data_IF_470876029764
#
_entry.id   IF_470876029764
#
_cell.length_a   1.000
_cell.length_b   1.000
_cell.length_c   1.000
_cell.angle_alpha   90.00
_cell.angle_beta   90.00
_cell.angle_gamma   90.00
#
_symmetry.space_group_name_H-M   'P 1'
#
loop_
_entity.id
_entity.type
_entity.pdbx_description
1 polymer ?
#
# COMPACT_ATOMS: atom_id res chain seq x y z
N UNK A 1 -1.59 17.53 -11.33
CA UNK A 1 -3.11 17.16 -12.32
C UNK A 1 -2.70 15.86 -12.83
N UNK A 2 -2.92 14.49 -12.67
CA UNK A 2 -2.83 12.92 -13.24
C UNK A 2 -4.04 13.07 -14.24
N UNK A 3 -3.17 12.33 -15.34
CA UNK A 3 -3.78 12.24 -16.49
C UNK A 3 -4.73 11.40 -16.23
N UNK A 4 -6.30 11.50 -16.68
CA UNK A 4 -7.90 10.47 -16.57
C UNK A 4 -7.11 9.03 -17.14
N UNK A 5 -6.25 8.98 -18.46
CA UNK A 5 -6.23 7.97 -19.00
C UNK A 5 -5.23 6.80 -18.10
N UNK A 6 -4.63 7.58 -17.03
CA UNK A 6 -3.72 6.74 -16.64
C UNK A 6 -4.18 6.05 -15.67
N UNK A 7 -5.04 6.73 -14.55
CA UNK A 7 -6.59 5.66 -13.63
C UNK A 7 -7.26 5.03 -14.35
N UNK A 8 -7.52 5.12 -15.84
CA UNK A 8 -8.22 4.36 -16.04
C UNK A 8 -7.40 2.99 -16.28
N UNK A 9 -5.79 2.89 -17.02
CA UNK A 9 -4.96 1.61 -17.55
C UNK A 9 -4.61 1.06 -16.20
N UNK A 10 -4.50 1.90 -15.06
CA UNK A 10 -4.22 1.03 -13.79
C UNK A 10 -5.36 0.29 -13.44
N UNK A 11 -6.66 0.47 -13.43
CA UNK A 11 -8.18 -0.33 -13.06
C UNK A 11 -7.71 -1.48 -14.19
N UNK A 12 -7.59 -0.94 -15.21
CA UNK A 12 -7.51 -2.55 -16.17
C UNK A 12 -6.51 -3.16 -16.18
N UNK A 13 -5.17 -2.63 -15.92
CA UNK A 13 -4.26 -4.02 -15.42
C UNK A 13 -4.37 -4.48 -14.51
N UNK A 14 -5.34 -3.99 -13.11
CA UNK A 14 -5.61 -4.59 -12.04
C UNK A 14 -6.53 -6.07 -12.57
N UNK A 15 -7.47 -5.99 -13.40
CA UNK A 15 -8.39 -6.29 -13.94
C UNK A 15 -7.83 -7.84 -14.33
N UNK A 16 -7.13 -7.26 -15.54
CA UNK A 16 -6.51 -8.40 -16.42
C UNK A 16 -5.36 -9.14 -15.22
N UNK A 17 -4.57 -8.88 -14.43
CA UNK A 17 -3.53 -9.42 -13.60
C UNK A 17 -5.22 -10.16 -12.80
N UNK A 18 -6.23 -10.01 -12.30
CA UNK A 18 -7.32 -10.78 -11.66
C UNK A 18 -7.76 -11.96 -12.38
N UNK A 19 -7.81 -11.52 -13.91
CA UNK A 19 -8.17 -12.59 -14.73
C UNK A 19 -7.19 -13.74 -14.98
N UNK A 20 -6.38 -13.51 -15.18
CA UNK A 20 -5.09 -14.07 -15.24
C UNK A 20 -4.51 -15.05 -14.14
N UNK A 21 -4.78 -14.51 -12.96
CA UNK A 21 -4.78 -15.34 -11.77
C UNK A 21 -5.37 -16.28 -11.77
N UNK A 22 -6.95 -15.94 -11.91
CA UNK A 22 -7.90 -16.96 -11.66
C UNK A 22 -7.79 -18.01 -12.95
N UNK A 23 -7.62 -17.68 -14.22
CA UNK A 23 -7.06 -18.79 -15.08
C UNK A 23 -6.11 -19.67 -14.62
N UNK A 24 -4.83 -18.99 -14.07
CA UNK A 24 -3.79 -19.99 -13.09
C UNK A 24 -4.15 -20.92 -12.44
N UNK A 25 -5.26 -20.02 -11.38
CA UNK A 25 -5.68 -21.36 -10.25
C UNK A 25 -6.33 -22.56 -10.87
N UNK A 26 -7.38 -22.28 -12.36
CA UNK A 26 -7.88 -23.01 -12.67
C UNK A 26 -6.88 -24.18 -13.17
N UNK A 27 -6.00 -23.73 -13.86
CA UNK A 27 -4.59 -24.63 -14.50
C UNK A 27 -3.72 -25.29 -13.26
N UNK A 28 -3.55 -24.72 -11.96
CA UNK A 28 -3.09 -25.66 -11.07
C UNK A 28 -4.11 -26.81 -10.59
N UNK A 29 -5.73 -26.23 -10.00
CA UNK A 29 -6.63 -27.38 -9.87
C UNK A 29 -6.84 -28.78 -11.33
N UNK A 30 -7.02 -28.21 -12.37
CA UNK A 30 -6.44 -28.95 -13.43
C UNK A 30 -5.49 -30.14 -13.51
N UNK A 31 -3.97 -29.85 -13.54
CA UNK A 31 -3.19 -30.18 -13.35
C UNK A 31 -2.61 -30.79 -11.90
N UNK A 32 -3.97 -31.08 -10.86
CA UNK A 32 -3.67 -31.46 -9.70
C UNK A 32 -3.16 -33.24 -9.39
N UNK A 33 -2.32 -33.37 -9.61
CA UNK A 33 -1.85 -35.17 -9.19
C UNK A 33 -1.51 -34.92 -8.00
N UNK A 34 -2.02 -36.00 -7.27
CA UNK A 34 -2.34 -36.38 -5.60
C UNK A 34 -1.87 -36.00 -4.64
N UNK A 35 -0.33 -35.64 -4.72
CA UNK A 35 0.47 -35.38 -3.62
C UNK A 35 1.45 -33.80 -4.13
N UNK A 36 1.51 -33.03 -5.21
CA UNK A 36 2.49 -32.30 -5.42
C UNK A 36 1.37 -31.22 -5.51
N UNK A 37 1.96 -29.77 -4.53
CA UNK A 37 1.34 -28.34 -4.79
C UNK A 37 2.79 -27.55 -5.71
N UNK A 38 2.44 -27.09 -6.63
CA UNK A 38 3.16 -26.57 -7.53
C UNK A 38 3.77 -25.22 -6.65
N UNK A 39 5.40 -25.25 -6.58
CA UNK A 39 6.44 -24.35 -5.88
C UNK A 39 6.04 -22.90 -5.64
N UNK A 40 5.20 -22.64 -6.81
CA UNK A 40 4.81 -20.74 -6.86
C UNK A 40 3.07 -21.15 -6.25
N UNK A 41 2.82 -22.07 -6.42
CA UNK A 41 1.08 -21.36 -6.41
C UNK A 41 0.81 -20.83 -4.80
N UNK A 42 1.72 -20.84 -3.86
CA UNK A 42 1.05 -20.06 -2.50
C UNK A 42 1.46 -18.33 -3.07
N UNK A 43 3.04 -18.27 -3.64
CA UNK A 43 2.66 -16.97 -3.89
C UNK A 43 1.53 -16.05 -5.04
N UNK A 44 1.33 -16.90 -5.80
CA UNK A 44 0.15 -16.28 -6.72
C UNK A 44 -1.19 -16.26 -6.23
N UNK A 45 -1.50 -17.29 -5.08
CA UNK A 45 -2.62 -17.17 -4.49
C UNK A 45 -2.13 -15.88 -3.52
N UNK A 46 -1.23 -15.74 -2.51
CA UNK A 46 -1.26 -14.67 -2.47
C UNK A 46 -1.43 -13.12 -2.65
N UNK A 47 -0.85 -12.49 -3.83
CA UNK A 47 -1.44 -11.46 -5.01
C UNK A 47 -2.61 -11.74 -5.37
N UNK A 48 -3.20 -12.77 -5.15
CA UNK A 48 -4.75 -12.45 -5.17
C UNK A 48 -5.48 -11.76 -4.10
N UNK A 49 -5.18 -12.64 -3.14
CA UNK A 49 -5.68 -11.84 -1.57
C UNK A 49 -4.95 -10.07 -1.34
N UNK A 50 -4.43 -9.89 -1.79
CA UNK A 50 -3.95 -8.37 -1.99
C UNK A 50 -4.42 -7.41 -2.78
N UNK A 51 -4.90 -8.19 -3.90
CA UNK A 51 -5.75 -7.37 -4.76
C UNK A 51 -6.91 -6.77 -4.02
N UNK A 52 -7.66 -7.16 -3.05
CA UNK A 52 -8.71 -6.85 -2.55
C UNK A 52 -8.56 -6.04 -1.34
N UNK A 53 -7.28 -5.30 -1.08
CA UNK A 53 -7.19 -4.33 -0.24
C UNK A 53 -8.04 -2.93 -0.80
N UNK A 54 -7.85 -2.16 0.30
CA UNK A 54 -8.76 -0.66 0.08
C UNK A 54 -10.32 -1.02 0.20
N UNK A 55 -10.78 0.01 0.16
CA UNK A 55 -12.04 -0.05 0.55
C UNK A 55 -12.74 0.39 -1.23
N UNK A 56 -12.25 0.95 -2.02
CA UNK A 56 -12.58 0.99 -3.27
C UNK A 56 -12.60 -0.10 -4.43
N UNK A 57 -11.41 -1.27 -3.71
CA UNK A 57 -11.66 -2.23 -4.60
C UNK A 57 -13.21 -3.15 -4.94
N UNK A 58 -13.62 -2.54 -6.03
CA UNK A 58 -15.01 -3.01 -7.13
C UNK A 58 -14.90 -4.52 -6.54
N UNK A 59 -15.49 -5.38 -5.99
CA UNK A 59 -15.14 -6.92 -5.59
C UNK A 59 -14.93 -7.41 -7.58
N UNK A 60 -13.67 -7.67 -7.81
CA UNK A 60 -13.19 -8.05 -8.87
C UNK A 60 -13.57 -9.76 -8.69
N UNK A 61 -14.50 -10.45 -8.89
CA UNK A 61 -14.74 -11.53 -8.88
C UNK A 61 -16.00 -12.36 -7.66
N UNK A 62 -15.31 -13.60 -6.99
CA UNK A 62 -16.16 -14.11 -6.02
C UNK A 62 -15.63 -13.64 -4.66
N UNK A 63 -16.29 -13.41 -3.54
CA UNK A 63 -15.86 -13.02 -2.29
C UNK A 63 -15.02 -13.90 -1.96
N UNK A 64 -14.16 -13.60 -1.56
CA UNK A 64 -12.82 -14.09 -0.76
C UNK A 64 -13.61 -15.24 0.42
N UNK A 65 -14.72 -14.87 1.00
CA UNK A 65 -15.16 -15.87 1.96
C UNK A 65 -15.07 -17.11 1.23
N UNK A 66 -15.53 -17.10 0.15
CA UNK A 66 -16.18 -18.32 -0.76
C UNK A 66 -15.00 -18.79 -1.46
N UNK A 67 -14.00 -18.05 -1.84
CA UNK A 67 -12.85 -18.43 -3.08
C UNK A 67 -11.86 -18.90 -1.72
N UNK A 68 -11.87 -18.50 -0.54
CA UNK A 68 -10.62 -19.49 0.64
C UNK A 68 -11.41 -21.01 0.61
N UNK A 69 -12.47 -21.25 0.33
CA UNK A 69 -12.91 -22.70 0.60
C UNK A 69 -12.37 -23.35 -0.65
N UNK A 70 -12.17 -23.01 -1.61
CA UNK A 70 -11.41 -23.57 -2.46
C UNK A 70 -9.77 -23.81 -2.52
N UNK A 71 -9.02 -23.10 -1.88
CA UNK A 71 -7.57 -22.90 -1.56
C UNK A 71 -7.26 -24.16 -0.56
N UNK A 72 -6.15 -24.80 -1.31
CA UNK A 72 -5.62 -26.11 -0.52
C UNK A 72 -5.02 -25.46 1.06
N UNK A 73 -4.86 -26.71 1.41
CA UNK A 73 -4.44 -26.38 3.34
C UNK A 73 -3.03 -25.93 3.45
N UNK A 74 -2.00 -26.70 2.13
CA UNK A 74 -0.76 -26.52 2.22
C UNK A 74 -0.48 -25.06 1.80
N UNK A 75 -0.52 -24.33 0.85
CA UNK A 75 -1.13 -23.04 0.30
C UNK A 75 -1.48 -21.81 1.65
N UNK A 76 -2.57 -22.54 2.16
CA UNK A 76 -3.10 -21.75 3.24
C UNK A 76 -1.78 -21.74 4.85
N UNK A 77 -1.58 -22.57 4.60
CA UNK A 77 -0.74 -22.55 5.32
C UNK A 77 1.37 -21.85 5.53
N UNK A 78 1.42 -21.73 4.05
CA UNK A 78 2.44 -20.87 3.13
C UNK A 78 2.42 -19.67 3.78
N UNK A 79 3.73 -18.95 3.78
CA UNK A 79 4.07 -17.71 4.78
C UNK A 79 4.03 -16.91 3.48
N UNK A 80 3.87 -16.81 2.21
CA UNK A 80 3.22 -16.04 1.42
C UNK A 80 1.58 -15.59 1.77
N UNK A 81 0.93 -17.09 2.05
CA UNK A 81 -0.26 -16.48 2.21
C UNK A 81 -0.29 -15.95 3.78
N UNK A 82 0.02 -16.39 4.45
CA UNK A 82 0.04 -15.96 6.17
C UNK A 82 0.57 -14.51 5.84
N UNK A 83 1.13 -14.03 4.74
CA UNK A 83 1.46 -12.74 5.07
C UNK A 83 0.58 -11.85 4.41
N UNK A 84 -0.37 -12.45 3.39
CA UNK A 84 -0.96 -11.60 2.73
C UNK A 84 -2.25 -11.33 3.56
N UNK A 85 -2.83 -12.75 4.22
CA UNK A 85 -3.68 -12.69 5.87
C UNK A 85 -3.81 -11.81 6.48
N UNK A 86 -2.76 -11.44 6.70
CA UNK A 86 -2.29 -10.58 8.01
C UNK A 86 -2.51 -9.28 7.60
N UNK A 87 -1.93 -8.69 6.10
CA UNK A 87 -2.31 -7.46 5.93
C UNK A 87 -3.99 -7.29 5.56
N UNK A 88 -4.11 -8.21 5.07
CA UNK A 88 -5.48 -7.75 5.19
C UNK A 88 -6.21 -7.47 5.98
N UNK A 89 -5.86 -8.23 6.60
CA UNK A 89 -6.52 -8.38 8.39
C UNK A 89 -6.38 -6.96 8.94
N UNK A 90 -5.43 -6.46 8.92
CA UNK A 90 -4.85 -5.53 9.53
C UNK A 90 -5.46 -3.98 8.90
N UNK A 91 -5.04 -4.22 7.60
CA UNK A 91 -5.93 -2.92 6.94
C UNK A 91 -7.44 -3.05 7.34
N UNK A 92 -8.33 -3.57 7.34
CA UNK A 92 -9.60 -3.67 7.53
C UNK A 92 -9.54 -3.72 9.00
N UNK A 93 -8.88 -3.99 9.82
CA UNK A 93 -8.89 -3.49 11.65
C UNK A 93 -8.66 -2.23 11.47
N UNK A 94 -7.92 -1.45 10.91
CA UNK A 94 -7.27 -0.13 11.05
C UNK A 94 -5.92 -0.22 12.02
N UNK A 95 -5.20 -1.72 11.64
CA UNK A 95 -4.04 -1.99 12.40
C UNK A 95 -2.94 -1.11 11.22
N UNK A 96 -2.72 -0.22 11.27
CA UNK A 96 -1.62 0.48 10.56
C UNK A 96 -0.34 0.13 11.13
N UNK A 97 -0.01 0.08 12.24
CA UNK A 97 1.07 -0.33 12.20
C UNK A 97 1.50 -1.57 11.89
N UNK A 98 0.91 -2.37 12.78
CA UNK A 98 1.32 -3.66 11.93
C UNK A 98 0.89 -4.10 10.51
N UNK A 99 0.18 -3.24 9.76
CA UNK A 99 0.18 -3.71 8.29
C UNK A 99 1.98 -2.59 7.66
N UNK A 100 2.04 -1.55 8.27
CA UNK A 100 3.85 -1.14 7.70
C UNK A 100 4.75 -1.86 8.07
N UNK A 101 4.81 -2.61 9.58
CA UNK A 101 5.07 -3.18 10.05
C UNK A 101 6.07 -4.43 9.25
N UNK A 102 4.26 -5.45 9.11
CA UNK A 102 4.54 -6.24 8.88
C UNK A 102 5.42 -6.35 6.91
N UNK A 103 4.93 -5.28 6.08
CA UNK A 103 4.83 -4.83 5.11
C UNK A 103 6.77 -4.82 5.04
N UNK A 104 7.11 -3.87 5.46
CA UNK A 104 8.58 -3.74 5.49
C UNK A 104 9.61 -5.27 6.06
N UNK A 105 8.93 -5.77 6.84
CA UNK A 105 10.06 -6.96 7.42
C UNK A 105 9.27 -8.35 6.59
N UNK A 106 8.82 -8.54 5.53
CA UNK A 106 8.13 -9.65 4.77
C UNK A 106 7.81 -9.89 3.81
N UNK A 107 7.32 -8.69 3.38
CA UNK A 107 6.48 -8.08 1.58
C UNK A 107 7.82 -8.81 0.75
N UNK A 108 7.69 -9.83 0.23
CA UNK A 108 8.06 -10.14 -1.34
C UNK A 108 7.83 -8.99 -2.57
N UNK A 109 8.70 -8.40 -3.26
CA UNK A 109 8.91 -7.23 -4.03
C UNK A 109 7.47 -7.54 -5.20
N UNK A 110 6.83 -8.08 -5.59
CA UNK A 110 5.91 -8.61 -6.08
C UNK A 110 4.54 -8.41 -5.47
N UNK A 111 4.52 -8.81 -3.80
CA UNK A 111 3.42 -8.38 -3.04
C UNK A 111 3.11 -7.18 -2.95
N UNK A 112 4.82 -6.72 -2.58
CA UNK A 112 5.04 -5.25 -2.48
C UNK A 112 4.01 -4.31 -3.96
N UNK A 113 4.68 -4.44 -4.90
CA UNK A 113 4.40 -3.62 -6.07
C UNK A 113 2.75 -3.83 -6.22
N UNK A 114 1.84 -4.90 -5.84
CA UNK A 114 0.31 -4.81 -5.43
C UNK A 114 0.00 -4.01 -4.27
N UNK A 115 0.34 -3.92 -3.28
CA UNK A 115 0.26 -2.93 -2.30
C UNK A 115 0.66 -1.89 -2.51
N UNK A 116 1.20 -1.51 -3.34
CA UNK A 116 1.88 -0.12 -3.47
C UNK A 116 0.49 1.14 -3.46
N UNK A 117 -0.36 0.57 -4.45
CA UNK A 117 -1.53 1.28 -4.69
C UNK A 117 -2.36 1.89 -3.54
N UNK A 118 -2.39 0.74 -2.43
CA UNK A 118 -3.24 1.06 -1.14
C UNK A 118 -2.52 1.52 -0.15
N UNK A 119 -1.08 1.95 -0.54
CA UNK A 119 -0.53 2.35 1.15
C UNK A 119 -0.75 3.71 1.42
N UNK A 120 -1.17 4.53 0.58
CA UNK A 120 -1.58 5.83 1.21
C UNK A 120 -3.00 6.12 1.43
N UNK A 121 -3.96 4.77 0.86
CA UNK A 121 -5.31 4.18 1.57
C UNK A 121 -4.85 4.47 2.94
N UNK A 122 -4.21 3.30 3.45
CA UNK A 122 -3.75 3.01 5.21
C UNK A 122 -3.34 4.12 5.64
N UNK A 123 -2.45 5.01 5.18
CA UNK A 123 -1.79 6.24 5.58
C UNK A 123 -3.28 7.22 5.77
N UNK A 124 -4.26 7.24 5.35
CA UNK A 124 -5.23 8.29 5.70
C UNK A 124 -6.13 7.56 6.62
N UNK A 125 -6.66 5.84 6.99
CA UNK A 125 -7.26 5.62 7.88
C UNK A 125 -6.22 5.71 9.02
N UNK A 126 -4.82 5.41 8.69
CA UNK A 126 -4.11 6.18 10.19
C UNK A 126 -4.36 7.41 10.58
N UNK A 127 -4.27 8.37 9.74
CA UNK A 127 -4.35 9.54 10.11
C UNK A 127 -5.89 9.79 10.84
N UNK A 128 -7.05 9.06 10.30
CA UNK A 128 -7.97 9.25 10.73
C UNK A 128 -8.17 9.15 12.30
N UNK A 129 -7.57 7.50 12.35
CA UNK A 129 -7.79 6.85 13.62
C UNK A 129 -6.97 7.64 14.46
N UNK A 130 -5.86 8.29 14.41
CA UNK A 130 -4.87 9.61 15.27
C UNK A 130 -5.86 10.37 15.36
N UNK A 131 -6.53 11.27 14.35
CA UNK A 131 -7.07 12.25 14.58
C UNK A 131 -8.78 12.14 15.50
N UNK A 132 -9.60 11.19 15.40
CA UNK A 132 -10.45 10.56 16.03
C UNK A 132 -9.66 9.99 17.30
N UNK A 133 -8.85 9.46 17.82
CA UNK A 133 -8.47 8.88 19.03
C UNK A 133 -7.94 9.38 19.55
N UNK A 134 -7.22 10.20 19.45
CA UNK A 134 -6.23 11.05 20.35
C UNK A 134 -6.64 11.95 21.02
N UNK A 135 -5.77 12.41 22.02
CA UNK A 135 -5.79 13.34 23.29
C UNK A 135 -5.71 14.85 22.82
N UNK A 136 -6.83 15.67 22.96
CA UNK A 136 -6.58 16.97 22.63
C UNK A 136 -5.63 17.83 22.98
N UNK A 137 -5.09 17.56 24.47
CA UNK A 137 -3.82 18.21 24.94
C UNK A 137 -2.76 17.43 24.83
N UNK A 138 -2.26 16.42 23.98
CA UNK A 138 -1.38 15.71 23.50
C UNK A 138 -1.18 15.63 22.50
N UNK A 139 -0.80 16.68 20.90
CA UNK A 139 -0.80 16.84 19.67
C UNK A 139 0.54 15.66 19.13
N UNK A 140 0.06 15.13 18.27
CA UNK A 140 0.68 13.75 18.30
C UNK A 140 2.43 14.54 17.35
N UNK A 141 3.46 14.05 17.91
CA UNK A 141 4.74 14.17 17.13
C UNK A 141 5.14 13.40 15.62
N UNK A 142 5.01 14.60 14.82
CA UNK A 142 4.83 14.36 13.06
C UNK A 142 6.23 13.58 13.10
N UNK A 143 7.24 13.34 13.77
CA UNK A 143 8.74 12.70 13.19
C UNK A 143 8.08 11.43 13.66
N UNK A 144 8.12 11.09 14.80
CA UNK A 144 7.06 9.94 15.05
C UNK A 144 6.30 9.20 14.61
N UNK A 145 5.54 10.06 13.77
CA UNK A 145 4.18 9.48 12.88
C UNK A 145 4.67 9.07 11.60
N UNK A 146 6.00 9.68 11.33
CA UNK A 146 6.27 9.61 9.93
C UNK A 146 6.79 8.23 9.80
N UNK A 147 7.93 7.74 10.62
CA UNK A 147 8.00 6.67 11.32
C UNK A 147 7.15 5.41 11.04
N UNK A 148 5.96 5.57 11.39
CA UNK A 148 5.40 4.42 12.00
C UNK A 148 4.58 4.70 10.48
N UNK A 149 4.41 5.37 9.85
CA UNK A 149 3.93 5.35 8.77
C UNK A 149 5.05 5.14 7.36
N UNK A 150 5.97 5.04 7.79
CA UNK A 150 7.26 4.77 6.28
C UNK A 150 7.10 5.59 5.30
N UNK A 151 6.75 7.13 6.20
CA UNK A 151 6.99 8.08 5.01
C UNK A 151 7.88 9.34 5.75
N UNK A 152 8.72 10.26 4.63
CA UNK A 152 9.16 11.68 5.23
C UNK A 152 8.69 12.41 5.65
N UNK A 153 9.08 13.12 7.18
CA UNK A 153 8.24 14.05 7.51
C UNK A 153 7.84 15.37 6.37
N UNK A 154 8.53 15.47 5.51
CA UNK A 154 8.09 16.59 4.89
C UNK A 154 6.77 15.97 3.80
N UNK A 155 7.01 14.77 3.58
CA UNK A 155 5.86 13.96 2.28
C UNK A 155 4.38 13.80 3.49
N UNK A 156 4.62 13.33 4.78
CA UNK A 156 3.30 13.60 5.67
C UNK A 156 2.96 14.78 6.03
N UNK A 157 3.64 15.73 6.26
CA UNK A 157 3.01 17.23 6.28
C UNK A 157 2.13 17.47 5.54
N UNK A 158 2.62 17.66 3.92
CA UNK A 158 1.20 17.43 2.99
C UNK A 158 0.65 16.43 2.48
N UNK A 159 0.48 15.28 3.06
CA UNK A 159 0.12 14.15 3.22
C UNK A 159 -1.27 14.61 4.14
N UNK A 160 -1.46 15.39 5.65
CA UNK A 160 -2.23 15.74 6.14
C UNK A 160 -2.55 16.60 5.66
N UNK A 161 -2.08 18.25 5.23
CA UNK A 161 -2.75 18.73 4.75
C UNK A 161 -3.76 18.66 3.67
N UNK A 162 -2.98 17.79 2.65
CA UNK A 162 -4.23 17.14 1.92
C UNK A 162 -5.35 16.30 2.30
N UNK A 163 -5.32 15.68 3.57
CA UNK A 163 -6.13 15.01 4.42
C UNK A 163 -7.64 16.01 5.03
N UNK A 164 -6.96 17.52 4.97
CA UNK A 164 -7.52 19.03 5.49
C UNK A 164 -7.04 18.56 7.12
N UNK A 165 -5.99 18.11 7.33
CA UNK A 165 -5.27 18.83 8.96
C UNK A 165 -4.54 19.33 8.64
N UNK A 166 -4.38 19.83 9.84
CA UNK A 166 -3.19 21.26 9.75
C UNK A 166 -2.48 20.86 10.52
N UNK A 167 -1.17 20.98 10.79
CA UNK A 167 0.05 21.04 11.36
C UNK A 167 0.74 22.06 12.32
N UNK A 168 0.95 21.90 13.06
CA UNK A 168 1.29 23.14 14.10
C UNK A 168 3.34 22.82 14.44
N UNK A 169 3.70 23.97 14.90
CA UNK A 169 5.20 24.22 15.46
C UNK A 169 4.91 24.38 16.84
N UNK A 170 6.14 23.72 17.87
CA UNK A 170 6.16 23.96 19.36
C UNK A 170 7.40 25.17 19.04
N UNK A 171 7.58 25.40 20.13
CA UNK A 171 8.86 26.54 20.52
C UNK A 171 10.06 25.97 19.92
N UNK A 172 10.64 24.66 20.41
CA UNK A 172 11.22 24.02 19.58
C UNK A 172 11.72 23.90 18.00
N UNK A 173 10.46 24.23 17.52
CA UNK A 173 10.67 23.86 15.73
C UNK A 173 10.00 22.39 15.52
N UNK A 174 9.57 21.54 16.40
CA UNK A 174 9.08 20.24 15.82
C UNK A 174 7.83 20.71 15.56
N UNK A 175 7.50 19.22 14.31
CA UNK A 175 6.34 19.62 13.93
C UNK A 175 5.26 18.70 14.49
N UNK A 176 4.01 19.12 14.85
CA UNK A 176 2.91 18.28 15.65
C UNK A 176 1.54 18.42 14.91
N UNK A 177 1.13 17.07 15.36
CA UNK A 177 -0.63 16.99 14.54
C UNK A 177 -1.77 17.10 15.48
N UNK A 178 -2.31 18.31 15.93
CA UNK A 178 -3.43 18.31 16.79
C UNK A 178 -3.99 17.56 16.07
N UNK A 179 -4.60 17.06 16.97
CA UNK A 179 -6.42 16.05 17.14
C UNK A 179 -7.42 16.28 17.25
N UNK A 180 -8.90 15.29 16.85
CA UNK A 180 -9.85 16.14 17.30
C UNK A 180 -10.50 17.55 15.99
N UNK A 181 -9.43 17.71 14.60
CA UNK A 181 -9.87 18.41 13.91
C UNK A 181 -10.64 17.81 13.20
N UNK A 182 -12.19 18.82 12.92
CA UNK A 182 -13.48 18.23 12.03
C UNK A 182 -13.15 18.44 10.63
N UNK A 183 -12.04 19.03 10.32
CA UNK A 183 -11.78 19.25 8.69
C UNK A 183 -11.26 17.87 8.17
N UNK A 184 -10.87 16.88 8.66
CA UNK A 184 -10.47 15.48 8.06
C UNK A 184 -11.35 15.40 6.95
N UNK A 185 -10.45 14.95 5.90
CA UNK A 185 -11.41 14.65 4.75
C UNK A 185 -11.09 13.16 4.39
N UNK A 186 -10.88 12.51 3.32
CA UNK A 186 -9.98 11.70 2.41
C UNK A 186 -10.08 12.33 1.49
N UNK A 187 -8.96 12.13 1.16
CA UNK A 187 -8.77 13.18 -0.18
C UNK A 187 -9.17 12.43 -1.37
N UNK A 188 -9.75 13.43 -2.17
CA UNK A 188 -10.92 13.28 -3.13
C UNK A 188 -9.76 12.87 -4.31
N UNK A 189 -9.84 11.84 -5.01
CA UNK A 189 -9.04 11.41 -6.31
C UNK A 189 -7.76 10.27 -5.94
N UNK A 190 -6.96 10.23 -6.55
CA UNK A 190 -5.54 9.32 -6.48
C UNK A 190 -4.35 9.82 -5.29
N UNK A 191 -4.17 9.39 -4.47
CA UNK A 191 -3.61 10.19 -3.51
C UNK A 191 -1.76 10.51 -4.04
N UNK A 192 -1.40 11.42 -4.05
CA UNK A 192 0.23 12.00 -4.84
C UNK A 192 0.98 10.16 -4.22
N UNK A 193 1.91 10.35 -5.41
CA UNK A 193 3.11 9.10 -5.06
C UNK A 193 3.94 9.51 -3.32
N UNK A 194 4.19 8.69 -2.63
CA UNK A 194 4.87 9.14 -1.58
C UNK A 194 5.56 7.70 -0.99
N UNK A 195 6.90 7.92 -1.30
CA UNK A 195 8.05 7.40 -1.26
C UNK A 195 7.79 6.14 0.30
N UNK A 196 7.38 5.10 0.43
CA UNK A 196 7.75 3.29 0.92
C UNK A 196 9.40 3.89 1.90
N UNK A 197 9.64 4.76 3.21
CA UNK A 197 11.07 4.68 3.74
C UNK A 197 11.14 3.15 4.55
N UNK A 198 12.38 2.66 3.45
CA UNK A 198 12.67 1.14 4.25
C UNK A 198 12.69 0.58 2.72
N UNK A 199 12.60 0.89 1.94
CA UNK A 199 12.52 0.42 0.33
C UNK A 199 13.45 0.76 -0.73
N UNK A 200 14.38 1.27 -0.35
CA UNK A 200 15.44 2.26 -1.14
C UNK A 200 16.20 1.53 -1.59
N UNK A 201 16.44 0.02 -0.40
CA UNK A 201 17.37 -0.98 -1.30
C UNK A 201 16.70 -2.12 -2.93
N UNK A 202 15.23 -1.60 -2.95
CA UNK A 202 14.28 -2.25 -3.94
C UNK A 202 14.52 -1.47 -5.09
N UNK A 203 14.35 -0.61 -4.65
CA UNK A 203 14.28 0.65 -6.23
C UNK A 203 15.46 0.59 -6.69
N UNK A 204 16.89 0.75 -6.02
CA UNK A 204 18.35 0.22 -6.72
C UNK A 204 18.45 -0.80 -7.14
N UNK A 205 17.68 -1.72 -6.93
CA UNK A 205 17.72 -3.27 -7.93
C UNK A 205 16.94 -3.58 -8.86
N UNK A 206 15.87 -2.43 -9.45
CA UNK A 206 14.89 -2.39 -10.35
C UNK A 206 14.86 -1.40 -10.94
N UNK A 207 15.66 -0.99 -12.24
CA UNK A 207 15.84 -0.39 -13.24
C UNK A 207 14.13 0.21 -14.00
N UNK A 208 12.92 -0.76 -13.80
CA UNK A 208 11.92 -0.89 -14.11
C UNK A 208 11.08 0.26 -12.96
N UNK A 209 11.52 0.07 -12.15
CA UNK A 209 10.29 1.05 -10.33
C UNK A 209 10.67 2.32 -10.75
N UNK A 210 11.81 2.66 -11.17
CA UNK A 210 12.02 4.50 -11.65
C UNK A 210 11.26 4.67 -12.96
N UNK A 211 11.54 3.79 -13.52
CA UNK A 211 10.71 4.34 -14.75
C UNK A 211 8.83 4.61 -14.42
N UNK A 212 8.77 3.35 -13.84
CA UNK A 212 7.17 2.97 -13.15
C UNK A 212 6.78 3.88 -12.52
N UNK A 213 7.56 5.00 -11.56
CA UNK A 213 6.90 5.78 -10.14
C UNK A 213 7.20 7.57 -11.12
N UNK A 214 7.70 7.78 -12.67
CA UNK A 214 8.07 9.05 -12.65
C UNK A 214 8.56 9.75 -12.06
N UNK A 215 9.88 9.53 -11.98
CA UNK A 215 10.90 10.35 -11.42
C UNK A 215 12.10 10.84 -12.72
N UNK A 216 11.46 10.99 -13.71
CA UNK A 216 12.14 11.97 -14.60
C UNK A 216 11.52 12.95 -14.86
N UNK A 217 12.01 14.49 -14.09
CA UNK A 217 11.64 15.19 -14.25
C UNK A 217 13.15 16.52 -13.19
N UNK A 218 13.46 16.97 -14.94
CA UNK A 218 14.62 17.76 -14.62
C UNK A 218 15.64 17.33 -14.23
N UNK A 219 16.71 16.75 -15.17
CA UNK A 219 17.94 17.48 -15.14
C UNK A 219 18.41 19.05 -15.80
N UNK A 220 18.35 19.98 -15.35
CA UNK A 220 18.84 21.08 -16.58
C UNK A 220 20.31 20.91 -16.75
N UNK A 221 19.90 21.36 -17.99
CA UNK A 221 20.36 21.60 -19.36
C UNK A 221 21.34 22.90 -18.75
N UNK A 222 22.06 23.35 -17.96
CA UNK A 222 22.55 25.02 -17.61
C UNK A 222 24.21 24.87 -17.58
N UNK A 223 25.14 25.45 -18.11
CA UNK A 223 25.99 26.63 -18.32
C UNK A 223 27.34 25.83 -19.03
N UNK A 224 27.38 25.28 -20.20
CA UNK A 224 28.54 25.88 -20.69
C UNK A 224 28.71 27.35 -20.40
N UNK A 225 30.07 28.33 -19.86
CA UNK A 225 30.79 29.04 -20.18
C UNK A 225 31.94 29.02 -19.76
N UNK A 226 32.50 28.67 -20.83
CA UNK A 226 34.09 29.08 -20.66
C UNK A 226 34.27 28.71 -22.03
#
# INVERSE_FOLDING_TARGET
>A
MSDPNTASMHHLNLEQLTKTLTSLFNLYEANRNSNHVHENEAEFHSLYVLLHLGSYSQPMGEPLSVWFRRVSTPVLKSKEMCFARRILRSSQLGNYKDFFCTTAAQATYLQFCIMMPYINEVRALALSCINFGGYKLHPYPLLDLSKHLMIKESDLECFCNSCGLEICTDESGNKLLPTKQTTFSHPKGRFQSYSFLGLQEYESRSEVVGALMGLDGDVTEGVANQ
#
